data_IF_884923409945
#
_entry.id   IF_884923409945
#
_cell.length_a   1.000
_cell.length_b   1.000
_cell.length_c   1.000
_cell.angle_alpha   90.00
_cell.angle_beta   90.00
_cell.angle_gamma   90.00
#
_symmetry.space_group_name_H-M   'P 1'
#
loop_
_entity.id
_entity.type
_entity.pdbx_description
1 polymer ?
#
# COMPACT_ATOMS: atom_id res chain seq x y z
N UNK A 1 7.97 68.20 23.18
CA UNK A 1 9.03 67.86 24.40
C UNK A 1 8.07 67.25 25.74
N UNK A 2 9.06 66.50 25.94
CA UNK A 2 10.14 65.31 26.23
C UNK A 2 9.85 63.81 26.11
N UNK A 3 10.81 62.72 25.74
CA UNK A 3 11.19 61.73 25.46
C UNK A 3 11.47 61.71 27.08
N UNK A 4 10.89 59.89 27.44
CA UNK A 4 11.26 59.13 28.65
C UNK A 4 11.69 57.95 27.95
N UNK A 5 12.05 56.75 27.24
CA UNK A 5 13.65 56.07 27.86
C UNK A 5 13.73 55.20 28.83
N UNK A 6 13.99 53.64 28.76
CA UNK A 6 14.46 52.84 29.47
C UNK A 6 13.67 52.70 30.73
N UNK A 7 13.42 50.92 31.06
CA UNK A 7 14.97 50.21 31.35
C UNK A 7 14.42 48.78 31.03
N UNK A 8 14.81 47.85 30.64
CA UNK A 8 14.91 46.35 30.44
C UNK A 8 15.44 46.02 32.15
N UNK A 9 15.04 45.07 32.37
CA UNK A 9 15.54 44.16 33.67
C UNK A 9 15.41 43.07 33.30
N UNK A 10 16.22 42.62 33.24
CA UNK A 10 16.86 41.15 32.91
C UNK A 10 17.04 40.44 34.59
N UNK A 11 16.22 39.64 34.54
CA UNK A 11 16.28 38.59 35.58
C UNK A 11 17.24 37.01 35.88
N UNK A 12 17.95 36.74 36.17
CA UNK A 12 19.16 35.43 36.01
C UNK A 12 17.89 34.94 36.01
N UNK A 13 18.08 33.51 35.93
CA UNK A 13 17.71 32.17 36.21
C UNK A 13 19.12 31.47 36.94
N UNK A 14 18.69 31.61 38.51
CA UNK A 14 19.71 30.56 39.15
C UNK A 14 19.87 29.08 38.77
N UNK A 15 20.90 28.76 38.24
CA UNK A 15 21.07 27.53 38.58
C UNK A 15 21.24 26.21 39.77
N UNK A 16 20.53 25.96 39.98
CA UNK A 16 20.41 24.41 40.98
C UNK A 16 21.11 23.54 40.31
N UNK A 17 22.46 22.76 41.04
CA UNK A 17 23.10 21.91 41.16
C UNK A 17 22.79 20.76 41.30
N UNK A 18 21.93 20.23 41.13
CA UNK A 18 21.57 19.26 42.35
C UNK A 18 22.63 17.72 41.59
N UNK A 19 23.32 17.33 42.72
CA UNK A 19 24.89 16.26 42.70
C UNK A 19 23.92 15.10 42.91
N UNK A 20 24.09 14.27 41.73
CA UNK A 20 23.62 12.86 41.44
C UNK A 20 24.45 12.22 41.71
N UNK A 21 24.77 11.60 42.93
CA UNK A 21 26.09 10.52 44.05
C UNK A 21 25.65 8.95 42.81
N UNK A 22 26.98 9.10 42.15
CA UNK A 22 27.59 7.68 41.01
C UNK A 22 27.98 6.41 42.64
N UNK A 23 27.07 5.93 41.98
CA UNK A 23 27.19 4.56 42.81
C UNK A 23 27.51 3.44 41.50
N UNK A 24 28.59 2.64 41.47
CA UNK A 24 29.46 2.02 40.70
C UNK A 24 28.67 1.17 41.44
N UNK A 25 28.11 0.21 40.99
CA UNK A 25 27.95 -1.54 41.24
C UNK A 25 27.97 -2.71 40.01
N UNK A 26 29.26 -3.09 40.28
CA UNK A 26 29.40 -3.46 38.89
C UNK A 26 29.38 -5.35 39.31
N UNK A 27 27.88 -5.42 38.44
CA UNK A 27 27.22 -6.73 38.32
C UNK A 27 26.87 -7.36 36.82
N UNK A 28 27.83 -8.03 36.30
CA UNK A 28 27.24 -8.90 35.33
C UNK A 28 27.16 -8.19 34.01
N UNK A 29 28.13 -8.34 32.94
CA UNK A 29 27.53 -8.24 31.71
C UNK A 29 26.40 -9.01 31.64
N UNK A 30 25.33 -8.61 30.71
CA UNK A 30 24.23 -9.44 30.22
C UNK A 30 24.99 -10.13 28.72
N UNK A 31 25.16 -10.80 29.02
CA UNK A 31 25.37 -12.30 27.65
C UNK A 31 25.19 -11.57 26.69
N UNK A 32 25.58 -11.18 25.73
CA UNK A 32 24.59 -10.48 24.48
C UNK A 32 24.28 -11.54 23.72
N UNK A 33 23.31 -12.72 24.02
CA UNK A 33 22.59 -13.50 23.74
C UNK A 33 20.94 -13.14 24.32
N UNK A 34 20.68 -11.36 23.62
CA UNK A 34 19.80 -10.85 23.40
C UNK A 34 19.65 -11.22 21.52
N UNK A 35 18.39 -12.71 21.73
CA UNK A 35 18.29 -12.81 20.16
C UNK A 35 18.11 -11.92 19.38
N UNK A 36 19.11 -12.00 18.24
CA UNK A 36 19.53 -11.67 17.03
C UNK A 36 18.15 -13.06 16.53
N UNK A 37 17.16 -12.95 16.43
CA UNK A 37 16.15 -13.38 15.40
C UNK A 37 17.11 -13.80 14.54
N UNK A 38 18.04 -14.81 14.36
CA UNK A 38 18.61 -15.16 12.78
C UNK A 38 16.36 -15.18 11.89
N UNK A 39 16.99 -14.25 10.98
CA UNK A 39 16.10 -13.87 9.80
C UNK A 39 16.14 -15.30 9.28
N UNK A 40 15.48 -16.38 9.27
CA UNK A 40 15.92 -17.38 8.74
C UNK A 40 15.12 -17.02 7.36
N UNK A 41 15.86 -16.39 6.43
CA UNK A 41 15.29 -16.11 4.81
C UNK A 41 14.41 -17.38 4.53
N UNK A 42 13.27 -17.28 4.61
CA UNK A 42 11.83 -17.96 4.26
C UNK A 42 12.39 -18.09 2.84
N UNK A 43 12.44 -19.22 1.99
CA UNK A 43 12.57 -19.10 0.51
C UNK A 43 11.66 -19.67 0.20
N UNK A 44 10.36 -19.48 -0.72
CA UNK A 44 9.49 -20.41 -1.08
C UNK A 44 9.38 -19.69 -2.88
N UNK A 45 10.37 -20.27 -3.44
CA UNK A 45 9.98 -19.82 -4.87
C UNK A 45 9.34 -20.37 -5.79
N UNK A 46 8.35 -20.96 -5.33
CA UNK A 46 6.73 -21.34 -5.91
C UNK A 46 5.93 -20.73 -5.38
N UNK A 47 5.89 -20.26 -4.71
CA UNK A 47 4.68 -19.45 -3.11
C UNK A 47 4.62 -20.26 -2.67
N UNK A 48 3.54 -19.76 -1.69
CA UNK A 48 3.10 -20.75 -0.14
C UNK A 48 2.29 -21.73 -0.53
N UNK A 49 2.09 -22.34 -1.88
CA UNK A 49 0.95 -23.12 -1.61
C UNK A 49 -0.30 -23.08 -1.43
N UNK A 50 -0.31 -21.96 -0.72
CA UNK A 50 -1.69 -21.49 0.00
C UNK A 50 -1.97 -21.68 1.64
N UNK A 51 -0.72 -22.15 1.97
CA UNK A 51 0.08 -22.44 3.36
C UNK A 51 1.00 -20.90 3.70
N UNK A 52 0.63 -20.22 5.36
CA UNK A 52 1.40 -19.48 5.79
C UNK A 52 2.75 -20.65 6.63
N UNK A 53 3.74 -19.88 6.64
CA UNK A 53 4.88 -20.12 7.51
C UNK A 53 4.66 -19.86 8.54
N UNK A 54 4.70 -20.90 9.35
CA UNK A 54 4.59 -20.90 11.58
C UNK A 54 5.21 -19.53 11.54
N UNK A 55 5.82 -18.76 10.79
CA UNK A 55 6.87 -17.23 12.02
C UNK A 55 5.43 -16.46 11.21
N UNK A 56 4.77 -16.53 9.97
CA UNK A 56 3.75 -15.49 9.90
C UNK A 56 2.66 -15.42 10.00
N UNK A 57 1.84 -16.52 10.52
CA UNK A 57 0.83 -16.52 11.04
C UNK A 57 0.23 -15.83 12.68
N UNK A 58 1.41 -15.30 13.31
CA UNK A 58 1.17 -14.43 14.70
C UNK A 58 1.82 -12.79 13.39
N UNK A 59 2.30 -12.47 12.35
CA UNK A 59 2.30 -11.02 11.95
C UNK A 59 1.08 -10.26 12.11
N UNK A 60 1.21 -9.06 11.67
CA UNK A 60 0.03 -8.08 11.22
C UNK A 60 -0.61 -8.71 9.77
N UNK A 61 -1.38 -8.42 9.52
CA UNK A 61 -2.56 -8.33 8.28
C UNK A 61 -2.41 -7.02 7.75
N UNK A 62 -1.94 -6.69 6.74
CA UNK A 62 -2.20 -5.81 5.64
C UNK A 62 -3.40 -5.88 4.38
N UNK A 63 -4.34 -4.74 4.69
CA UNK A 63 -4.82 -4.31 3.54
C UNK A 63 -4.74 -3.22 2.72
N UNK A 64 -4.21 -3.83 1.48
CA UNK A 64 -3.96 -2.38 0.61
C UNK A 64 -5.44 -1.97 0.06
N UNK A 65 -5.96 -1.47 -0.28
CA UNK A 65 -7.09 -0.22 -0.12
C UNK A 65 -6.90 0.51 -1.70
N UNK A 66 -7.16 0.47 -2.71
CA UNK A 66 -7.23 1.55 -3.49
C UNK A 66 -8.37 1.64 -4.45
N UNK A 67 -8.75 3.26 -4.09
CA UNK A 67 -10.06 4.02 -4.75
C UNK A 67 -9.26 4.82 -5.76
N UNK A 68 -9.83 4.65 -7.04
CA UNK A 68 -9.30 4.84 -8.36
C UNK A 68 -9.50 5.97 -8.58
N UNK A 69 -8.93 6.94 -8.94
CA UNK A 69 -9.27 8.66 -9.64
C UNK A 69 -9.77 9.18 -8.07
N UNK A 70 -9.63 8.42 -6.74
CA UNK A 70 -10.13 9.74 -5.58
C UNK A 70 -9.14 10.68 -5.41
N UNK A 71 -9.00 12.12 -5.62
CA UNK A 71 -8.67 12.63 -5.88
C UNK A 71 -8.44 13.38 -3.90
N UNK A 72 -7.49 14.17 -3.65
CA UNK A 72 -7.31 14.23 -2.35
C UNK A 72 -8.36 15.54 -1.76
N UNK A 73 -8.47 16.37 -2.96
CA UNK A 73 -9.56 17.64 -2.13
C UNK A 73 -10.96 16.66 -1.98
N UNK A 74 -11.55 15.87 -2.31
CA UNK A 74 -12.62 14.69 -2.22
C UNK A 74 -12.84 15.14 -0.66
N UNK A 75 -11.92 14.57 0.14
CA UNK A 75 -12.32 14.59 1.64
C UNK A 75 -12.59 15.81 2.12
N UNK A 76 -12.60 16.99 1.34
CA UNK A 76 -12.62 18.27 2.13
C UNK A 76 -13.94 18.81 1.44
N UNK A 77 -13.96 18.23 0.28
CA UNK A 77 -15.34 18.85 -0.62
C UNK A 77 -16.59 17.94 -0.05
N UNK A 78 -16.67 16.90 0.33
CA UNK A 78 -17.51 15.86 0.17
C UNK A 78 -18.00 14.98 1.76
N UNK A 79 -18.90 14.72 2.05
CA UNK A 79 -18.78 14.06 3.91
C UNK A 79 -18.59 13.15 3.44
N UNK A 80 -17.10 12.84 4.02
CA UNK A 80 -16.77 11.15 3.86
C UNK A 80 -16.20 10.30 5.38
N UNK A 81 -17.45 10.82 6.45
CA UNK A 81 -16.95 9.92 7.60
C UNK A 81 -16.73 9.22 8.17
N UNK A 82 -15.92 8.11 7.30
CA UNK A 82 -15.48 6.68 7.43
C UNK A 82 -13.88 7.05 7.06
N UNK A 83 -13.49 7.66 6.30
CA UNK A 83 -12.46 8.73 5.70
C UNK A 83 -11.64 9.47 6.83
N UNK A 84 -12.68 10.61 7.53
CA UNK A 84 -12.44 11.20 8.30
C UNK A 84 -11.91 10.26 9.37
N UNK A 85 -12.66 9.61 9.95
CA UNK A 85 -12.12 8.47 11.14
C UNK A 85 -11.06 8.06 10.85
N UNK A 86 -10.66 7.75 9.89
CA UNK A 86 -9.27 6.99 9.57
C UNK A 86 -8.65 7.86 9.44
N UNK A 87 -8.55 9.24 9.39
CA UNK A 87 -7.43 10.08 8.98
C UNK A 87 -7.17 10.83 10.44
N UNK A 88 -8.34 10.82 11.44
CA UNK A 88 -8.23 11.42 12.77
C UNK A 88 -7.48 10.25 13.76
N UNK A 89 -8.18 8.91 13.61
CA UNK A 89 -7.96 7.92 14.29
C UNK A 89 -5.96 7.14 14.11
N UNK A 90 -5.82 7.69 12.43
CA UNK A 90 -4.39 6.62 12.22
C UNK A 90 -3.49 7.98 11.63
N UNK A 91 -3.10 7.76 10.43
CA UNK A 91 -1.89 8.56 9.68
C UNK A 91 -2.39 8.88 8.25
N UNK A 92 -2.39 10.53 8.12
CA UNK A 92 -2.86 10.92 6.96
C UNK A 92 -1.66 11.45 6.38
N UNK A 93 -1.71 11.54 5.20
CA UNK A 93 -0.66 12.23 4.05
C UNK A 93 -1.71 13.49 3.51
N UNK A 94 -1.06 14.72 3.18
CA UNK A 94 -1.52 15.74 2.56
C UNK A 94 -1.96 15.31 1.05
N UNK A 95 -1.17 14.75 0.37
CA UNK A 95 -1.19 14.15 -1.41
C UNK A 95 -0.45 13.42 -1.05
N UNK A 96 -0.86 12.55 -2.07
CA UNK A 96 -0.23 11.73 -2.75
C UNK A 96 0.54 11.76 -3.97
N UNK A 97 1.83 11.95 -4.34
CA UNK A 97 2.22 12.29 -5.47
C UNK A 97 2.17 10.76 -6.80
N UNK A 98 1.63 10.92 -7.76
CA UNK A 98 1.62 9.87 -8.61
C UNK A 98 2.58 10.09 -9.28
N UNK A 99 3.46 8.63 -9.91
CA UNK A 99 4.15 8.62 -11.09
C UNK A 99 3.18 9.24 -12.80
N UNK A 100 4.42 9.89 -13.05
CA UNK A 100 3.60 10.08 -14.81
C UNK A 100 4.16 8.52 -15.52
N UNK A 101 2.96 8.98 -16.74
CA UNK A 101 1.77 9.46 -16.77
C UNK A 101 1.27 8.94 -15.64
N UNK A 102 -0.17 9.77 -14.81
CA UNK A 102 -0.77 9.36 -13.75
C UNK A 102 -2.27 8.75 -14.38
N UNK A 103 -1.72 7.26 -14.78
CA UNK A 103 -2.82 6.65 -15.38
C UNK A 103 -3.01 5.00 -14.25
N UNK A 104 -4.06 4.59 -13.98
CA UNK A 104 -4.24 3.42 -13.36
C UNK A 104 -3.40 2.41 -13.72
N UNK A 105 -2.91 1.76 -14.67
CA UNK A 105 -2.01 0.81 -14.50
C UNK A 105 -0.41 1.07 -14.11
N UNK A 106 0.06 2.20 -14.75
CA UNK A 106 1.29 2.62 -14.47
C UNK A 106 1.40 2.97 -13.01
N UNK A 107 0.25 3.61 -12.39
CA UNK A 107 0.39 3.95 -11.12
C UNK A 107 0.19 2.83 -10.00
N UNK A 108 -0.48 1.96 -10.39
CA UNK A 108 -1.18 0.63 -9.22
C UNK A 108 0.18 -0.02 -9.72
N UNK A 109 0.96 -0.28 -10.46
CA UNK A 109 2.14 -0.78 -10.83
C UNK A 109 3.22 -0.73 -10.21
N UNK A 110 3.55 0.74 -10.18
CA UNK A 110 4.42 1.39 -8.95
C UNK A 110 4.38 1.26 -7.48
N UNK A 111 2.70 1.78 -7.36
CA UNK A 111 2.70 0.78 -5.67
C UNK A 111 3.28 -0.06 -5.37
N UNK A 112 2.61 -1.21 -6.58
CA UNK A 112 3.10 -2.16 -5.88
C UNK A 112 4.45 -3.12 -6.18
N UNK A 113 5.37 -2.41 -6.72
CA UNK A 113 6.80 -2.48 -6.77
C UNK A 113 7.65 -1.57 -6.42
N UNK A 114 7.14 0.09 -6.47
CA UNK A 114 8.22 0.75 -5.74
C UNK A 114 9.06 1.84 -6.99
N UNK A 115 9.02 1.00 -8.15
CA UNK A 115 9.02 1.57 -9.41
C UNK A 115 9.13 2.47 -9.89
N UNK A 116 9.71 3.14 -10.84
CA UNK A 116 9.21 3.75 -12.07
C UNK A 116 8.18 2.90 -13.54
N UNK A 117 7.47 3.69 -14.15
CA UNK A 117 6.98 3.08 -15.33
C UNK A 117 8.02 2.85 -16.17
N UNK A 118 8.95 3.23 -16.59
CA UNK A 118 9.85 3.04 -17.39
C UNK A 118 10.94 1.61 -16.95
N UNK A 119 10.86 1.24 -15.69
CA UNK A 119 11.90 0.12 -15.09
C UNK A 119 10.66 -0.97 -14.82
N UNK A 120 9.54 -0.68 -14.92
CA UNK A 120 8.46 -2.19 -14.37
C UNK A 120 7.66 -2.32 -15.45
N UNK A 121 8.28 -1.35 -16.87
CA UNK A 121 7.37 -2.00 -18.29
C UNK A 121 5.97 -1.48 -18.09
N UNK A 122 5.17 -1.67 -17.05
CA UNK A 122 3.79 -0.70 -17.64
C UNK A 122 4.06 0.64 -17.58
N UNK A 123 3.71 1.17 -18.99
CA UNK A 123 4.23 2.86 -19.56
C UNK A 123 3.04 3.03 -19.42
N UNK A 124 2.26 2.52 -20.07
CA UNK A 124 0.35 3.38 -19.97
C UNK A 124 -0.71 2.36 -19.78
N UNK A 125 -1.83 2.59 -19.98
CA UNK A 125 -3.03 1.77 -19.70
C UNK A 125 -3.22 1.18 -21.53
N UNK A 126 -2.40 2.02 -22.68
CA UNK A 126 -2.42 1.18 -23.58
C UNK A 126 -0.65 2.32 -24.61
N UNK A 127 0.27 0.86 -25.22
CA UNK A 127 0.97 1.15 -25.71
C UNK A 127 1.61 0.07 -26.50
N UNK A 128 2.60 0.51 -27.36
CA UNK A 128 3.08 -0.42 -28.37
C UNK A 128 5.01 -0.36 -28.09
N UNK A 129 4.53 -2.00 -28.17
CA UNK A 129 6.51 -1.89 -27.85
C UNK A 129 7.09 -2.51 -29.26
N UNK A 130 8.09 -1.41 -29.88
CA UNK A 130 8.68 -1.78 -31.13
C UNK A 130 9.69 -2.34 -31.47
N UNK A 131 10.43 -3.23 -29.98
CA UNK A 131 11.23 -4.79 -30.07
C UNK A 131 10.52 -5.55 -30.36
N UNK A 132 9.07 -5.43 -29.41
CA UNK A 132 7.87 -6.72 -29.87
C UNK A 132 6.90 -6.51 -30.78
N UNK A 133 6.79 -5.81 -31.51
CA UNK A 133 5.92 -5.54 -32.45
C UNK A 133 4.67 -5.82 -31.45
N UNK A 134 4.55 -5.07 -30.57
CA UNK A 134 2.64 -5.55 -30.19
C UNK A 134 2.42 -4.71 -29.44
N UNK A 135 1.37 -4.47 -29.36
CA UNK A 135 0.57 -3.50 -28.56
C UNK A 135 0.07 -4.24 -27.01
N UNK A 136 0.53 -3.42 -25.94
CA UNK A 136 -0.20 -3.60 -24.29
C UNK A 136 -1.51 -2.75 -24.47
N UNK A 137 -3.00 -3.30 -24.43
CA UNK A 137 -3.93 -2.72 -23.53
C UNK A 137 -4.45 -3.53 -22.73
N UNK A 138 -4.77 -2.63 -21.29
CA UNK A 138 -5.54 -2.93 -20.14
C UNK A 138 -7.09 -3.64 -20.62
N UNK A 139 -7.33 -3.11 -21.40
CA UNK A 139 -8.90 -4.17 -21.83
C UNK A 139 -8.34 -5.35 -22.49
N UNK A 140 -7.70 -5.63 -23.52
CA UNK A 140 -6.90 -6.74 -23.69
C UNK A 140 -6.37 -8.30 -22.36
N UNK A 141 -7.70 -8.71 -22.41
CA UNK A 141 -7.22 -9.74 -21.07
C UNK A 141 -5.56 -10.56 -21.71
N UNK A 142 -5.65 -10.88 -23.00
CA UNK A 142 -4.63 -11.58 -23.12
C UNK A 142 -3.15 -10.83 -23.12
N UNK A 143 -3.07 -9.77 -23.17
CA UNK A 143 -2.23 -8.70 -22.89
C UNK A 143 -1.73 -8.00 -21.47
N UNK A 144 -2.96 -8.52 -20.94
CA UNK A 144 -2.57 -8.03 -19.01
C UNK A 144 -2.00 -9.27 -18.58
N UNK A 145 -2.50 -10.62 -19.21
CA UNK A 145 -2.25 -11.87 -18.80
C UNK A 145 -0.88 -12.30 -19.24
N UNK A 146 -0.01 -12.03 -20.40
CA UNK A 146 0.76 -12.11 -20.76
C UNK A 146 1.84 -11.50 -19.82
N UNK A 147 2.94 -12.40 -18.87
CA UNK A 147 3.90 -11.93 -17.74
C UNK A 147 4.97 -10.98 -18.13
N UNK A 148 5.49 -11.23 -19.39
CA UNK A 148 6.42 -10.79 -20.02
C UNK A 148 6.39 -9.12 -20.34
N UNK A 149 5.37 -8.45 -20.26
CA UNK A 149 4.59 -6.87 -19.70
C UNK A 149 5.56 -6.55 -18.67
N UNK A 150 5.18 -7.18 -17.44
CA UNK A 150 5.38 -7.19 -16.25
C UNK A 150 7.18 -7.31 -15.75
N UNK A 151 7.11 -6.03 -15.56
CA UNK A 151 8.66 -6.60 -14.52
C UNK A 151 8.84 -5.71 -13.48
N UNK A 152 10.24 -6.65 -12.39
CA UNK A 152 10.14 -6.41 -11.39
C UNK A 152 9.65 -7.07 -10.00
N UNK A 153 9.58 -6.75 -8.98
CA UNK A 153 8.95 -7.98 -8.35
C UNK A 153 7.92 -7.32 -7.43
N UNK A 154 6.44 -7.26 -7.73
CA UNK A 154 5.55 -6.66 -6.91
C UNK A 154 5.29 -7.06 -5.37
N UNK A 155 4.91 -6.78 -4.75
CA UNK A 155 4.91 -7.05 -3.20
C UNK A 155 4.09 -8.13 -2.40
N UNK A 156 2.75 -8.76 -3.59
CA UNK A 156 2.24 -9.66 -3.30
C UNK A 156 3.29 -11.09 -3.99
N UNK A 157 4.29 -11.30 -5.09
CA UNK A 157 5.17 -12.44 -5.47
C UNK A 157 6.53 -12.22 -4.26
N UNK A 158 7.01 -10.69 -3.63
CA UNK A 158 7.76 -10.56 -2.75
C UNK A 158 7.12 -11.32 -0.84
N UNK A 159 5.85 -11.03 -0.77
CA UNK A 159 5.25 -12.19 0.18
C UNK A 159 5.01 -13.32 0.16
N UNK A 160 4.64 -13.91 -1.16
CA UNK A 160 4.54 -15.18 -1.65
C UNK A 160 5.94 -16.35 -1.35
N UNK A 161 6.97 -15.46 -1.91
CA UNK A 161 8.28 -15.98 -1.76
C UNK A 161 9.20 -15.80 -0.30
N UNK A 162 8.30 -15.36 0.64
CA UNK A 162 8.75 -15.26 1.76
C UNK A 162 7.75 -15.85 3.03
N UNK A 163 7.12 -16.57 2.47
CA UNK A 163 5.94 -18.09 2.98
C UNK A 163 4.89 -17.47 3.64
N UNK A 164 4.31 -15.87 3.01
CA UNK A 164 3.21 -14.93 3.64
C UNK A 164 2.43 -15.15 2.24
N UNK A 165 0.93 -15.75 2.53
CA UNK A 165 -0.09 -16.12 1.63
C UNK A 165 -0.39 -14.88 1.90
N UNK A 166 -0.95 -14.84 0.32
CA UNK A 166 -1.99 -13.38 0.10
C UNK A 166 -3.01 -13.45 -1.11
N UNK A 167 -4.08 -12.09 -0.41
CA UNK A 167 -5.04 -12.52 -1.16
C UNK A 167 -5.45 -11.24 -2.18
N UNK A 168 -5.77 -11.02 -3.48
CA UNK A 168 -5.65 -9.87 -4.53
C UNK A 168 -7.40 -9.79 -4.78
N UNK A 169 -7.98 -8.86 -4.87
CA UNK A 169 -9.61 -9.10 -5.36
C UNK A 169 -8.92 -7.35 -6.33
N UNK A 170 -8.43 -7.73 -8.08
CA UNK A 170 -8.59 -6.97 -9.20
C UNK A 170 -7.73 -5.66 -9.16
N UNK A 171 -6.58 -5.88 -7.85
CA UNK A 171 -5.89 -4.79 -8.28
C UNK A 171 -4.42 -5.35 -9.40
N UNK A 172 -4.14 -4.24 -9.72
CA UNK A 172 -3.47 -4.42 -11.40
C UNK A 172 -2.04 -5.26 -11.00
N UNK A 173 -2.09 -6.05 -12.45
CA UNK A 173 -0.98 -6.83 -12.27
C UNK A 173 -1.23 -8.68 -12.07
N UNK A 174 -2.38 -8.38 -11.09
CA UNK A 174 -2.32 -9.79 -9.98
C UNK A 174 -3.07 -10.76 -10.98
N UNK A 175 -3.39 -10.77 -11.90
CA UNK A 175 -3.97 -11.41 -12.83
C UNK A 175 -2.95 -12.25 -13.79
N UNK A 176 -1.79 -12.20 -13.16
CA UNK A 176 -0.68 -12.69 -14.21
C UNK A 176 0.24 -13.18 -13.52
N UNK A 177 0.84 -14.21 -13.67
CA UNK A 177 1.94 -15.00 -12.86
C UNK A 177 3.18 -14.12 -13.38
N UNK A 178 3.51 -13.57 -12.40
CA UNK A 178 4.60 -12.46 -12.13
C UNK A 178 5.81 -12.82 -11.45
N UNK A 179 6.88 -13.31 -12.34
CA UNK A 179 7.47 -14.42 -12.05
C UNK A 179 7.81 -15.64 -11.75
N UNK A 180 6.21 -15.78 -12.14
CA UNK A 180 5.68 -17.84 -12.35
C UNK A 180 4.76 -17.39 -11.01
N UNK A 181 4.97 -16.28 -10.02
CA UNK A 181 4.11 -16.27 -8.86
C UNK A 181 2.82 -15.44 -9.06
N UNK A 182 1.61 -16.18 -8.72
CA UNK A 182 0.27 -15.04 -8.44
C UNK A 182 -0.01 -15.12 -7.07
N UNK A 183 -0.90 -13.99 -6.08
CA UNK A 183 -1.57 -13.84 -4.99
C UNK A 183 -2.25 -15.36 -5.22
N UNK A 184 -1.96 -15.93 -3.60
CA UNK A 184 -2.64 -17.28 -3.40
C UNK A 184 -4.13 -17.61 -3.70
N UNK A 185 -4.92 -15.91 -3.46
CA UNK A 185 -6.57 -15.80 -3.48
C UNK A 185 -6.09 -14.49 -4.65
N UNK A 186 -6.44 -14.84 -5.48
CA UNK A 186 -6.96 -13.73 -5.93
C UNK A 186 -8.30 -14.19 -7.24
N UNK A 187 -8.91 -12.67 -7.97
CA UNK A 187 -9.79 -12.92 -8.82
C UNK A 187 -9.75 -12.38 -10.19
N UNK A 188 -9.95 -12.44 -11.46
CA UNK A 188 -10.10 -11.98 -12.75
C UNK A 188 -11.02 -10.69 -12.68
N UNK A 189 -10.30 -9.56 -13.06
CA UNK A 189 -11.21 -8.45 -13.36
C UNK A 189 -12.35 -8.48 -13.97
N UNK A 190 -13.30 -8.41 -13.40
CA UNK A 190 -14.59 -8.26 -13.98
C UNK A 190 -15.47 -6.96 -13.23
N UNK A 191 -15.55 -5.84 -14.12
CA UNK A 191 -16.02 -4.41 -13.64
C UNK A 191 -17.62 -4.39 -13.40
N UNK A 192 -18.40 -5.51 -13.69
CA UNK A 192 -19.68 -6.18 -13.04
C UNK A 192 -20.17 -6.49 -11.83
N UNK A 193 -19.09 -6.84 -11.21
CA UNK A 193 -18.83 -7.49 -9.66
C UNK A 193 -18.94 -6.16 -9.17
N UNK A 194 -20.19 -6.06 -7.59
CA UNK A 194 -20.48 -5.16 -6.66
C UNK A 194 -19.19 -4.33 -5.78
N UNK A 195 -19.13 -3.71 -5.48
CA UNK A 195 -18.13 -2.95 -4.71
C UNK A 195 -18.68 -4.16 -3.41
N UNK A 196 -19.75 -4.44 -2.87
CA UNK A 196 -20.07 -5.26 -1.82
C UNK A 196 -19.94 -6.16 -1.80
N UNK A 197 -19.92 -7.03 -2.68
CA UNK A 197 -19.06 -8.58 -3.18
C UNK A 197 -17.95 -8.82 -3.27
N UNK A 198 -17.39 -7.54 -3.44
CA UNK A 198 -15.58 -7.81 -3.23
C UNK A 198 -15.40 -7.66 -1.91
N UNK A 199 -15.81 -6.54 -0.98
CA UNK A 199 -15.96 -6.10 0.53
C UNK A 199 -16.10 -7.67 1.16
N UNK A 200 -16.92 -8.68 0.75
CA UNK A 200 -17.52 -9.43 1.25
C UNK A 200 -16.29 -10.84 1.24
N UNK A 201 -15.71 -10.95 0.15
CA UNK A 201 -14.91 -11.97 -0.56
C UNK A 201 -13.46 -11.87 0.06
N UNK A 202 -13.09 -10.53 0.62
CA UNK A 202 -12.03 -10.05 1.33
C UNK A 202 -12.06 -10.23 2.76
N UNK A 203 -13.39 -10.02 3.39
CA UNK A 203 -13.80 -10.39 4.54
C UNK A 203 -14.22 -11.72 4.73
N UNK A 204 -14.41 -12.58 3.89
CA UNK A 204 -13.98 -14.41 3.99
C UNK A 204 -13.20 -14.84 3.76
N UNK A 205 -11.88 -14.21 3.48
CA UNK A 205 -10.76 -14.87 3.08
C UNK A 205 -9.98 -14.29 4.58
N UNK A 206 -10.63 -13.14 5.10
CA UNK A 206 -9.76 -12.69 6.23
C UNK A 206 -10.18 -13.46 7.70
N UNK A 207 -11.36 -14.55 7.15
CA UNK A 207 -11.89 -15.37 8.14
C UNK A 207 -11.55 -17.06 7.88
N UNK A 208 -10.32 -17.20 6.69
CA UNK A 208 -9.89 -18.02 6.90
C UNK A 208 -9.03 -18.79 7.99
N UNK A 209 -8.72 -20.28 8.40
CA UNK A 209 -8.25 -20.63 9.31
C UNK A 209 -6.40 -19.87 9.41
N UNK A 210 -5.79 -19.52 10.47
CA UNK A 210 -4.82 -18.72 10.63
C UNK A 210 -3.41 -19.26 9.39
N UNK A 211 -3.44 -20.37 9.22
CA UNK A 211 -3.17 -20.94 8.31
C UNK A 211 -2.79 -21.18 7.07
N UNK A 212 -3.97 -20.66 6.60
CA UNK A 212 -4.33 -20.40 5.33
C UNK A 212 -5.03 -18.93 4.94
N UNK A 213 -4.90 -18.04 5.79
CA UNK A 213 -5.38 -16.63 5.93
C UNK A 213 -4.51 -15.60 5.15
N UNK A 214 -4.78 -15.32 4.23
CA UNK A 214 -3.54 -13.74 3.60
C UNK A 214 -3.67 -12.80 5.11
N UNK A 215 -2.24 -12.88 5.12
CA UNK A 215 -1.63 -11.80 5.51
C UNK A 215 -1.45 -10.50 5.05
N UNK A 216 -1.62 -10.68 3.72
CA UNK A 216 -1.24 -8.86 2.69
C UNK A 216 -2.87 -9.25 1.79
N UNK A 217 -3.48 -8.19 1.73
CA UNK A 217 -4.68 -8.32 0.89
C UNK A 217 -4.58 -6.99 0.17
N UNK A 218 -4.80 -6.99 -1.43
CA UNK A 218 -4.83 -6.27 -2.41
C UNK A 218 -6.57 -6.02 -2.65
N UNK A 219 -7.26 -4.67 -2.59
CA UNK A 219 -8.50 -4.77 -3.23
C UNK A 219 -8.92 -3.06 -3.72
N UNK A 220 -9.54 -3.72 -5.05
CA UNK A 220 -9.43 -2.08 -5.98
C UNK A 220 -10.97 -1.80 -6.13
N UNK A 221 -11.15 -0.60 -6.01
CA UNK A 221 -12.42 -0.33 -6.55
C UNK A 221 -12.39 1.26 -8.16
N UNK A 222 -13.29 1.12 -8.64
CA UNK A 222 -13.27 2.02 -10.31
C UNK A 222 -14.06 2.98 -9.86
N UNK A 223 -14.91 2.98 -8.81
CA UNK A 223 -16.31 3.63 -9.16
C UNK A 223 -16.04 4.88 -9.05
N UNK A 224 -15.14 5.98 -8.35
CA UNK A 224 -15.16 7.53 -8.39
C UNK A 224 -14.31 7.66 -9.50
N UNK A 225 -13.35 6.97 -10.27
CA UNK A 225 -12.40 7.11 -11.64
C UNK A 225 -13.87 7.23 -12.73
N UNK A 226 -14.59 6.72 -12.37
CA UNK A 226 -15.62 5.98 -13.70
C UNK A 226 -17.06 7.00 -13.52
N UNK A 227 -17.19 7.49 -12.16
CA UNK A 227 -17.86 9.12 -12.18
C UNK A 227 -17.34 10.21 -12.48
N UNK A 228 -16.14 10.15 -12.34
CA UNK A 228 -15.45 11.22 -12.59
C UNK A 228 -15.24 11.49 -14.12
N UNK A 229 -15.00 10.20 -14.81
CA UNK A 229 -14.91 10.70 -16.72
C UNK A 229 -16.23 10.43 -17.10
N UNK A 230 -17.38 10.17 -16.45
CA UNK A 230 -18.55 10.32 -17.02
C UNK A 230 -19.13 11.69 -16.83
N UNK A 231 -19.16 12.10 -15.64
CA UNK A 231 -19.73 13.40 -15.40
C UNK A 231 -18.77 14.91 -15.01
N UNK A 232 -17.63 14.59 -14.81
CA UNK A 232 -16.35 15.66 -14.71
C UNK A 232 -16.06 15.87 -13.09
N UNK A 233 -14.98 16.00 -12.75
CA UNK A 233 -14.07 15.96 -10.78
C UNK A 233 -15.42 16.72 -10.48
N UNK A 234 -15.44 17.58 -10.85
CA UNK A 234 -15.79 19.14 -10.46
C UNK A 234 -17.52 19.11 -10.41
N UNK A 235 -17.91 18.02 -10.64
CA UNK A 235 -19.74 18.21 -11.18
C UNK A 235 -19.91 17.70 -9.12
N UNK A 236 -20.79 18.43 -8.74
CA UNK A 236 -21.49 18.10 -7.14
C UNK A 236 -22.21 16.73 -7.49
N UNK A 237 -22.45 16.48 -8.73
CA UNK A 237 -22.79 15.03 -8.32
C UNK A 237 -22.05 13.63 -7.61
N UNK A 238 -20.36 13.98 -7.55
CA UNK A 238 -19.52 13.63 -7.32
C UNK A 238 -19.87 12.83 -5.74
N UNK A 239 -20.32 13.38 -5.16
CA UNK A 239 -21.18 13.09 -3.79
C UNK A 239 -21.58 11.81 -3.84
N UNK A 240 -22.25 11.07 -4.72
CA UNK A 240 -22.87 10.26 -5.00
C UNK A 240 -21.88 8.78 -4.94
N UNK A 241 -20.75 9.26 -5.15
CA UNK A 241 -19.73 8.04 -5.48
C UNK A 241 -19.02 8.20 -4.52
N UNK A 242 -18.25 8.91 -4.15
CA UNK A 242 -17.53 9.56 -3.03
C UNK A 242 -17.80 9.42 -1.43
#
# INVERSE_FOLDING_TARGET
MPRTNHIEKRQHRLYFFAFCLIFVLTSGTPSDTAQRASTVRIQTPNGTAGYNHPSIETRPYVVLLSFDGFRPDYLDRFNTPHFDRLATTGISAKKFVSVFPSLTFPAHYSIATGMYPQAHGIVGNRFFDPDRDEHFSYRDRATVQDGSWWQGEPIWVTAETQGMVTGAFFFPGTETAIRGIRPTYWKPYDGQVPNRDRIQQVLAWLSLPVHQRPHLVTLYFSLVDSAGHNIGPESPEMQHSV
#
